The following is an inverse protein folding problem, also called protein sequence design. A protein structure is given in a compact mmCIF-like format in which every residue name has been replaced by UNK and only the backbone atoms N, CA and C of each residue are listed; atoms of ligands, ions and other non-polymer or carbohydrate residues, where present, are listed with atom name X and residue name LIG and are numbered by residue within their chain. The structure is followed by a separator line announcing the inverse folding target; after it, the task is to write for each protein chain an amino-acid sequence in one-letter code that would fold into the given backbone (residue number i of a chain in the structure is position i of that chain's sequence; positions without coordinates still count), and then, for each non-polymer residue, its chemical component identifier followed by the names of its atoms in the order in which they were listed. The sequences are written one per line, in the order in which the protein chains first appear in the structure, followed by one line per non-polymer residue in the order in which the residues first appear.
data_IF_897957172658
#
_entry.id   IF_897957172658
#
_cell.length_a   1.000
_cell.length_b   1.000
_cell.length_c   1.000
_cell.angle_alpha   90.00
_cell.angle_beta   90.00
_cell.angle_gamma   90.00
#
_symmetry.space_group_name_H-M   'P 1'
#
loop_
_entity.id
_entity.type
_entity.pdbx_description
1 polymer ?
#
# COMPACT_ATOMS: atom_id res chain seq x y z
N UNK A 1 -7.24 12.64 -10.12
CA UNK A 1 -6.81 11.08 -10.59
C UNK A 1 -5.12 11.54 -10.67
N UNK A 2 -4.10 10.76 -10.12
CA UNK A 2 -3.18 11.06 -10.66
C UNK A 2 -3.03 10.89 -12.18
N UNK A 3 -1.56 11.76 -12.91
CA UNK A 3 -1.33 11.68 -14.12
C UNK A 3 -0.98 10.40 -14.30
N UNK A 4 -1.26 9.48 -15.32
CA UNK A 4 -0.71 8.21 -16.04
C UNK A 4 0.49 8.64 -16.90
N UNK A 5 1.64 8.22 -16.57
CA UNK A 5 3.28 8.40 -16.96
C UNK A 5 3.38 7.06 -18.18
N UNK A 6 3.07 7.17 -19.81
CA UNK A 6 3.44 6.28 -20.38
C UNK A 6 4.88 6.05 -21.01
N UNK A 7 5.18 4.94 -20.53
CA UNK A 7 6.52 4.72 -20.80
C UNK A 7 6.48 3.59 -22.56
N UNK A 8 6.88 4.54 -23.36
CA UNK A 8 6.77 4.32 -25.36
C UNK A 8 8.20 4.28 -25.70
N UNK A 9 8.47 3.47 -26.58
CA UNK A 9 9.41 3.36 -27.50
C UNK A 9 9.49 3.64 -28.84
N UNK A 10 10.35 4.83 -29.29
CA UNK A 10 10.48 5.13 -30.94
C UNK A 10 11.17 4.95 -31.61
N UNK A 11 11.04 4.30 -32.83
CA UNK A 11 12.01 3.69 -33.71
C UNK A 11 12.01 4.85 -34.88
N UNK A 12 12.84 5.03 -35.13
CA UNK A 12 13.10 6.32 -36.34
C UNK A 12 13.01 5.80 -37.42
N UNK A 13 12.60 4.20 -37.85
CA UNK A 13 12.57 3.87 -38.85
C UNK A 13 11.35 3.19 -39.21
N UNK A 14 10.18 3.47 -38.14
CA UNK A 14 8.70 3.27 -38.43
C UNK A 14 7.78 4.60 -37.72
N UNK A 15 6.65 5.00 -38.11
CA UNK A 15 5.62 5.51 -37.92
C UNK A 15 5.34 5.15 -36.83
N UNK A 16 5.02 5.81 -35.68
CA UNK A 16 4.18 5.26 -34.47
C UNK A 16 5.15 5.48 -33.04
N UNK A 17 4.70 4.53 -32.03
CA UNK A 17 5.31 4.44 -31.00
C UNK A 17 5.33 2.55 -30.41
N UNK A 18 5.89 2.25 -29.93
CA UNK A 18 5.34 1.19 -29.04
C UNK A 18 5.53 1.34 -27.75
N UNK A 19 3.99 1.16 -27.51
CA UNK A 19 4.01 1.14 -25.94
C UNK A 19 4.31 -0.13 -24.80
N UNK A 20 5.36 0.18 -23.99
CA UNK A 20 6.15 -0.61 -23.42
C UNK A 20 5.49 -0.76 -22.04
N UNK A 21 5.19 0.53 -21.26
CA UNK A 21 4.52 0.34 -20.21
C UNK A 21 3.93 1.43 -19.69
N UNK A 22 2.92 2.05 -18.29
CA UNK A 22 2.26 3.06 -18.18
C UNK A 22 2.60 2.62 -16.34
N UNK A 23 2.86 3.64 -15.76
CA UNK A 23 2.67 3.82 -14.07
C UNK A 23 1.49 5.49 -13.86
N UNK A 24 1.25 5.49 -13.04
CA UNK A 24 0.53 6.06 -12.21
C UNK A 24 1.97 7.13 -11.35
N UNK A 25 2.15 8.47 -11.75
CA UNK A 25 2.84 9.76 -11.40
C UNK A 25 2.22 10.26 -9.89
N UNK A 26 2.93 10.70 -9.59
CA UNK A 26 2.55 11.30 -7.73
C UNK A 26 0.79 12.32 -7.91
N UNK A 27 0.20 11.98 -6.88
CA UNK A 27 -0.73 13.17 -6.00
C UNK A 27 -0.65 13.95 -5.76
N UNK A 28 -1.06 14.75 -6.25
CA UNK A 28 -0.72 15.84 -5.86
C UNK A 28 -2.77 16.24 -4.87
N UNK A 29 -2.70 17.09 -3.82
CA UNK A 29 -3.83 16.91 -3.07
C UNK A 29 -3.40 18.93 -2.55
N UNK A 30 -4.22 19.58 -3.26
CA UNK A 30 -4.51 21.36 -2.92
C UNK A 30 -5.48 21.38 -2.24
N UNK A 31 -5.70 22.03 -0.88
CA UNK A 31 -6.71 22.60 -0.11
C UNK A 31 -6.56 24.20 0.68
N UNK A 32 -8.07 24.96 0.22
CA UNK A 32 -7.74 25.99 0.77
C UNK A 32 -8.60 25.99 2.45
N UNK A 33 -7.89 26.58 2.85
CA UNK A 33 -8.09 26.81 4.39
C UNK A 33 -8.80 28.38 4.61
N UNK A 34 -9.43 28.48 5.20
CA UNK A 34 -10.00 29.17 5.57
C UNK A 34 -9.88 29.74 7.03
N UNK A 35 -9.13 30.88 7.87
CA UNK A 35 -8.99 31.30 8.64
C UNK A 35 -9.32 32.70 9.45
N UNK A 36 -9.92 33.14 10.85
CA UNK A 36 -10.26 33.98 11.23
C UNK A 36 -9.16 34.67 12.34
N UNK A 37 -9.72 35.85 12.85
CA UNK A 37 -9.29 36.29 14.15
C UNK A 37 -8.74 35.52 15.18
N UNK A 38 -9.67 34.61 15.70
CA UNK A 38 -9.79 33.80 16.44
C UNK A 38 -9.17 32.06 16.36
N UNK A 39 -9.05 32.22 14.59
CA UNK A 39 -9.13 30.35 14.63
C UNK A 39 -7.87 29.88 14.31
N UNK A 40 -6.40 30.28 14.16
CA UNK A 40 -5.31 29.74 13.64
C UNK A 40 -4.04 30.65 14.33
N UNK A 41 -3.19 29.79 14.77
CA UNK A 41 -1.83 29.99 14.84
C UNK A 41 -1.21 29.57 13.73
N UNK A 42 -0.75 30.21 12.43
CA UNK A 42 -0.32 29.75 11.59
C UNK A 42 1.29 29.41 11.81
N UNK A 43 2.06 30.52 12.76
CA UNK A 43 3.26 29.29 12.73
C UNK A 43 3.29 27.61 13.83
N UNK A 44 2.30 27.72 14.25
CA UNK A 44 2.08 26.18 14.59
C UNK A 44 1.86 25.54 13.54
N UNK A 45 0.55 25.85 12.82
CA UNK A 45 0.05 25.06 11.72
C UNK A 45 1.22 24.80 10.57
N UNK A 46 2.50 25.61 10.47
CA UNK A 46 3.79 24.97 10.16
C UNK A 46 4.09 24.27 10.45
N UNK A 47 4.63 24.44 11.84
CA UNK A 47 5.34 23.61 12.05
C UNK A 47 4.74 22.00 12.49
N UNK A 48 3.39 22.28 12.52
CA UNK A 48 2.26 20.79 12.92
C UNK A 48 2.41 19.68 11.07
N UNK A 49 2.51 20.61 9.88
CA UNK A 49 2.65 20.28 8.55
C UNK A 49 4.15 20.70 8.00
N UNK A 50 4.64 20.93 8.62
CA UNK A 50 6.48 20.72 7.59
C UNK A 50 7.20 20.20 8.19
N UNK A 51 6.78 18.51 8.84
CA UNK A 51 7.37 17.49 8.78
C UNK A 51 8.21 17.05 7.61
N UNK A 52 9.49 16.22 7.73
CA UNK A 52 10.38 16.23 6.48
C UNK A 52 9.55 14.48 6.04
N UNK A 53 8.83 13.65 6.90
CA UNK A 53 8.43 12.77 6.26
C UNK A 53 7.49 12.37 6.32
N UNK A 54 6.81 11.39 5.21
CA UNK A 54 4.92 11.50 5.09
C UNK A 54 4.08 11.19 6.60
N UNK A 55 3.13 12.03 6.40
CA UNK A 55 1.81 11.97 7.11
C UNK A 55 1.21 11.19 6.73
N UNK A 56 0.03 10.64 7.36
CA UNK A 56 -1.10 9.87 7.06
C UNK A 56 -2.23 11.14 6.32
N UNK A 57 -2.99 11.29 5.31
CA UNK A 57 -3.55 12.40 5.08
C UNK A 57 -4.86 11.67 4.71
N UNK A 58 -6.11 11.82 5.16
CA UNK A 58 -7.34 11.76 4.95
C UNK A 58 -8.53 12.66 5.60
N UNK A 59 -9.49 12.12 4.76
CA UNK A 59 -10.94 13.25 4.85
C UNK A 59 -11.54 13.21 5.69
N UNK A 60 -12.17 14.00 6.65
CA UNK A 60 -12.86 13.59 7.89
C UNK A 60 -14.54 12.90 7.22
N UNK A 61 -15.26 13.24 6.19
CA UNK A 61 -16.21 12.84 5.72
C UNK A 61 -16.22 11.74 4.79
N UNK A 62 -14.89 11.48 4.22
CA UNK A 62 -14.92 10.06 3.95
C UNK A 62 -15.34 8.78 4.43
N UNK A 63 -16.91 8.45 3.88
CA UNK A 63 -17.21 7.27 4.66
C UNK A 63 -16.58 6.13 4.14
N UNK A 64 -15.68 5.74 3.00
CA UNK A 64 -14.76 4.95 2.88
C UNK A 64 -13.83 4.59 3.85
N UNK A 65 -13.32 5.71 4.61
CA UNK A 65 -12.57 5.84 5.18
C UNK A 65 -10.93 5.37 4.90
N UNK A 66 -10.69 5.93 3.73
CA UNK A 66 -9.67 6.24 3.08
C UNK A 66 -8.66 7.11 3.29
N UNK A 67 -7.25 6.74 3.28
CA UNK A 67 -6.32 7.54 3.91
C UNK A 67 -5.29 7.61 2.73
N UNK A 68 -4.20 8.27 2.46
CA UNK A 68 -3.36 8.13 1.78
C UNK A 68 -2.07 8.86 2.40
N UNK A 69 -0.33 8.28 2.20
CA UNK A 69 0.46 9.25 2.95
C UNK A 69 0.83 10.76 1.71
N UNK A 70 1.14 11.52 2.61
CA UNK A 70 1.17 12.89 2.03
C UNK A 70 2.22 13.71 2.65
N UNK A 71 3.52 14.79 1.76
CA UNK A 71 4.11 15.40 2.81
C UNK A 71 3.37 16.72 2.13
N UNK A 72 3.49 17.80 3.06
CA UNK A 72 3.66 19.42 2.68
C UNK A 72 4.46 19.52 1.57
N UNK A 73 4.09 20.02 0.69
CA UNK A 73 5.04 20.31 -0.54
C UNK A 73 4.53 22.04 -1.02
N UNK A 74 5.00 23.02 -0.15
CA UNK A 74 4.55 24.00 -0.81
C UNK A 74 5.30 25.14 0.21
N UNK A 75 4.97 26.62 -0.61
CA UNK A 75 5.19 27.70 0.24
C UNK A 75 3.98 27.73 0.31
N UNK A 76 3.64 28.29 1.28
CA UNK A 76 2.27 28.70 1.95
C UNK A 76 1.83 30.67 1.22
N UNK A 77 1.11 30.09 0.29
CA UNK A 77 0.36 31.43 -0.21
C UNK A 77 -0.57 32.35 0.59
N UNK A 78 -0.80 32.80 1.43
CA UNK A 78 -1.34 33.12 2.68
C UNK A 78 -2.46 34.45 1.46
N UNK A 79 -3.77 35.04 1.83
CA UNK A 79 -4.26 36.22 0.98
C UNK A 79 -4.71 36.12 2.46
N UNK A 80 -4.80 37.59 2.87
CA UNK A 80 -5.54 38.28 4.16
C UNK A 80 -6.14 39.25 3.43
N UNK A 81 -7.36 39.47 4.09
CA UNK A 81 -8.34 40.39 3.84
C UNK A 81 -8.92 41.23 5.03
N UNK A 82 -8.09 42.64 4.83
CA UNK A 82 -7.91 43.72 6.55
C UNK A 82 -9.67 44.41 6.26
N UNK A 83 -10.77 43.49 6.72
CA UNK A 83 -12.03 43.87 7.28
C UNK A 83 -12.54 43.47 8.24
N UNK A 84 -13.42 44.31 8.65
CA UNK A 84 -14.79 43.38 9.85
C UNK A 84 -15.87 42.43 9.02
N UNK A 85 -15.95 41.25 9.44
CA UNK A 85 -14.60 40.59 9.84
C UNK A 85 -13.03 40.84 9.38
N UNK A 86 -12.49 40.21 10.00
CA UNK A 86 -11.19 40.02 9.59
C UNK A 86 -10.90 37.61 9.01
N UNK A 87 -10.70 38.17 8.01
CA UNK A 87 -10.68 36.85 7.40
C UNK A 87 -9.34 36.55 6.62
N UNK A 88 -8.70 35.84 6.40
CA UNK A 88 -7.30 35.02 5.62
C UNK A 88 -7.94 33.56 5.16
N UNK A 89 -7.06 32.96 3.84
CA UNK A 89 -7.07 32.25 3.07
C UNK A 89 -6.03 31.69 2.74
N UNK A 90 -5.55 30.61 2.89
CA UNK A 90 -4.13 30.37 3.04
C UNK A 90 -4.87 28.73 1.75
N UNK A 91 -3.70 28.63 0.19
CA UNK A 91 -3.74 27.40 -0.28
C UNK A 91 -2.35 26.18 0.47
N UNK A 92 -2.89 25.50 0.79
CA UNK A 92 -1.97 24.41 1.19
C UNK A 92 -1.79 22.82 0.03
N UNK A 93 -0.71 23.07 -0.20
CA UNK A 93 -0.46 21.84 -1.28
C UNK A 93 0.61 20.92 -0.84
N UNK A 94 -0.12 19.57 -1.37
CA UNK A 94 0.52 18.43 -0.60
C UNK A 94 0.86 17.27 -1.64
N UNK A 95 1.96 16.83 -1.51
CA UNK A 95 2.73 15.87 -2.60
C UNK A 95 2.76 14.57 -2.60
N UNK A 96 1.98 13.39 -2.56
CA UNK A 96 2.19 11.83 -2.19
C UNK A 96 2.58 11.16 -3.67
N UNK A 97 3.94 10.50 -2.85
CA UNK A 97 4.61 9.77 -3.55
C UNK A 97 4.29 8.67 -3.97
N UNK A 98 3.34 8.08 -3.15
CA UNK A 98 2.30 6.44 -4.00
C UNK A 98 1.02 7.63 -3.75
N UNK A 99 0.64 7.30 -5.08
CA UNK A 99 -0.40 8.46 -5.61
C UNK A 99 -1.71 7.16 -5.33
N UNK A 100 -1.80 6.10 -4.72
CA UNK A 100 -3.00 5.12 -4.20
C UNK A 100 -3.72 5.96 -2.64
N UNK A 101 -4.14 5.73 -2.39
CA UNK A 101 -5.07 5.74 -1.27
C UNK A 101 -5.48 4.31 -1.09
N UNK A 102 -5.41 4.31 0.94
CA UNK A 102 -5.15 2.68 0.92
C UNK A 102 -6.66 2.79 1.80
N UNK A 103 -7.14 1.73 2.71
CA UNK A 103 -8.65 2.33 3.95
C UNK A 103 -7.65 1.90 4.84
N UNK A 104 -7.69 2.64 6.05
CA UNK A 104 -7.57 2.73 7.25
C UNK A 104 -8.02 1.43 8.11
N UNK A 105 -9.19 1.01 8.11
CA UNK A 105 -9.49 0.10 8.87
C UNK A 105 -9.73 -1.29 7.30
N UNK A 106 -8.92 -1.91 6.72
CA UNK A 106 -8.95 -3.04 5.71
C UNK A 106 -8.87 -4.26 6.87
N UNK A 107 -10.28 -4.94 6.41
CA UNK A 107 -10.23 -6.36 7.38
C UNK A 107 -8.81 -7.37 6.95
N UNK A 108 -8.49 -8.20 7.43
CA UNK A 108 -7.95 -9.32 7.18
C UNK A 108 -8.74 -10.52 6.90
N UNK A 109 -8.29 -11.66 6.25
CA UNK A 109 -8.83 -12.97 5.38
C UNK A 109 -7.92 -13.62 6.32
N UNK A 110 -8.64 -14.29 6.78
CA UNK A 110 -8.45 -15.74 7.77
C UNK A 110 -8.48 -16.91 7.42
N UNK A 111 -7.55 -17.90 7.22
CA UNK A 111 -7.96 -19.24 7.05
C UNK A 111 -6.86 -19.60 7.60
N UNK A 112 -7.64 -20.69 8.75
CA UNK A 112 -6.98 -21.64 9.77
C UNK A 112 -6.66 -22.89 9.83
N UNK A 113 -7.73 -23.80 8.84
CA UNK A 113 -7.51 -25.12 8.48
C UNK A 113 -7.63 -25.71 7.06
N UNK A 114 -6.70 -25.11 5.95
CA UNK A 114 -6.75 -25.29 4.96
C UNK A 114 -6.55 -26.71 4.61
N UNK A 115 -7.88 -27.34 3.58
CA UNK A 115 -6.94 -28.44 2.57
C UNK A 115 -6.12 -28.37 1.98
N UNK A 116 -5.52 -29.41 1.80
CA UNK A 116 -4.28 -29.37 0.56
C UNK A 116 -5.19 -29.51 -0.59
N UNK A 117 -4.62 -28.95 -1.66
CA UNK A 117 -4.56 -28.41 -3.10
C UNK A 117 -6.04 -27.98 -3.42
N UNK A 118 -6.98 -27.52 -2.39
CA UNK A 118 -8.03 -26.76 -2.54
C UNK A 118 -7.29 -25.25 -2.85
N UNK A 119 -8.39 -24.42 -3.77
CA UNK A 119 -8.20 -23.12 -3.96
C UNK A 119 -9.16 -22.93 -2.80
N UNK A 120 -8.83 -21.59 -2.50
CA UNK A 120 -9.33 -20.30 -1.66
C UNK A 120 -9.51 -19.07 -2.41
N UNK A 121 -10.77 -18.69 -2.70
CA UNK A 121 -10.53 -16.81 -3.02
C UNK A 121 -10.30 -15.78 -2.29
N UNK A 122 -9.66 -15.30 -2.26
CA UNK A 122 -8.96 -13.91 -2.28
C UNK A 122 -9.62 -13.13 -2.38
N UNK A 123 -10.41 -11.78 -1.68
CA UNK A 123 -11.09 -11.25 -2.62
C UNK A 123 -10.60 -9.51 -3.02
N UNK A 124 -10.43 -8.93 -3.62
CA UNK A 124 -9.72 -7.33 -3.86
C UNK A 124 -10.86 -6.54 -3.65
N UNK A 125 -10.68 -5.70 -2.86
CA UNK A 125 -11.80 -4.68 -3.03
C UNK A 125 -11.10 -3.34 -3.23
N UNK A 126 -10.30 -3.68 -3.66
CA UNK A 126 -9.96 -2.03 -4.28
C UNK A 126 -10.08 -1.98 -5.94
N UNK A 127 -9.54 -1.18 -6.42
CA UNK A 127 -9.85 -0.69 -7.82
C UNK A 127 -8.39 -0.56 -8.72
N UNK A 128 -7.25 -0.57 -7.82
CA UNK A 128 -5.64 -1.23 -7.86
C UNK A 128 -5.53 -2.24 -7.17
N UNK A 129 -4.65 -3.06 -7.92
CA UNK A 129 -3.47 -4.09 -7.51
C UNK A 129 -2.83 -3.66 -6.58
N UNK A 130 -2.99 -4.79 -5.15
CA UNK A 130 -2.78 -4.32 -4.00
C UNK A 130 -0.95 -5.16 -3.54
N UNK A 131 -0.27 -4.74 -2.54
CA UNK A 131 0.59 -5.73 -2.06
C UNK A 131 0.29 -5.70 -0.86
N UNK A 132 -0.21 -7.17 -0.22
CA UNK A 132 -0.76 -7.64 0.58
C UNK A 132 0.25 -7.76 2.00
N UNK A 133 0.30 -7.75 2.87
CA UNK A 133 1.23 -8.48 4.09
C UNK A 133 0.15 -9.54 4.32
N UNK A 134 0.95 -11.11 4.00
CA UNK A 134 0.33 -12.24 4.71
C UNK A 134 1.17 -12.74 5.74
N UNK A 135 0.86 -12.94 6.82
CA UNK A 135 1.22 -13.64 7.80
C UNK A 135 0.92 -15.07 7.99
N UNK A 136 1.92 -16.20 8.04
CA UNK A 136 1.74 -17.36 7.94
C UNK A 136 2.48 -18.04 9.11
N UNK A 137 1.13 -18.95 9.90
CA UNK A 137 1.44 -19.89 11.17
C UNK A 137 1.55 -21.41 10.60
N UNK A 138 3.22 -21.92 10.62
CA UNK A 138 3.24 -23.32 10.20
C UNK A 138 2.90 -23.93 11.09
N UNK A 139 2.30 -24.88 10.73
CA UNK A 139 2.46 -26.63 11.68
C UNK A 139 3.66 -27.15 11.43
N UNK A 140 3.88 -27.11 10.24
CA UNK A 140 5.15 -28.10 9.68
C UNK A 140 6.38 -27.15 9.58
N UNK A 141 7.43 -27.92 9.46
CA UNK A 141 8.87 -26.90 9.36
C UNK A 141 9.15 -26.99 7.55
N UNK A 142 8.17 -27.25 7.03
CA UNK A 142 8.26 -26.52 5.54
C UNK A 142 6.82 -26.32 4.77
N UNK A 143 6.79 -25.43 4.20
CA UNK A 143 5.03 -24.93 3.76
C UNK A 143 5.27 -24.62 2.38
N UNK A 144 4.46 -25.46 1.19
CA UNK A 144 4.06 -24.86 -0.23
C UNK A 144 3.12 -24.65 -0.50
N UNK A 145 2.78 -23.44 -1.12
CA UNK A 145 1.49 -22.52 -1.34
C UNK A 145 1.73 -22.07 -3.15
N UNK A 146 0.47 -21.67 -3.73
CA UNK A 146 0.26 -21.09 -4.35
C UNK A 146 -0.45 -20.09 -4.44
N UNK A 147 -0.01 -18.43 -4.61
CA UNK A 147 -1.02 -17.50 -5.05
C UNK A 147 -0.53 -17.05 -6.08
N UNK A 148 -2.01 -17.33 -6.78
CA UNK A 148 -2.28 -17.48 -8.15
C UNK A 148 -0.99 -18.03 -8.97
N UNK A 149 -0.64 -18.21 -10.29
CA UNK A 149 0.12 -18.49 -10.68
C UNK A 149 1.82 -18.51 -9.84
N UNK A 150 1.95 -18.03 -8.89
CA UNK A 150 3.32 -17.67 -8.05
C UNK A 150 3.30 -19.03 -6.89
N UNK A 151 4.06 -19.76 -7.39
CA UNK A 151 4.39 -20.79 -6.20
C UNK A 151 5.50 -20.70 -5.37
N UNK A 152 5.05 -20.58 -3.89
CA UNK A 152 6.02 -19.84 -3.10
C UNK A 152 6.47 -21.59 -1.89
N UNK A 153 7.61 -21.71 -1.69
CA UNK A 153 7.90 -22.93 -1.11
C UNK A 153 8.98 -22.00 0.29
N UNK A 154 8.09 -22.33 1.45
CA UNK A 154 9.07 -21.95 3.04
C UNK A 154 10.02 -22.96 3.72
N UNK A 155 10.77 -22.82 3.46
CA UNK A 155 11.66 -23.68 4.47
C UNK A 155 11.95 -23.64 5.85
N UNK A 156 12.74 -24.41 6.36
CA UNK A 156 13.40 -24.11 7.92
C UNK A 156 12.78 -23.68 8.59
N UNK A 157 11.30 -23.86 8.51
CA UNK A 157 10.39 -23.19 9.70
C UNK A 157 9.86 -23.89 10.90
N UNK A 158 9.81 -22.99 11.88
CA UNK A 158 9.73 -23.09 13.21
C UNK A 158 8.64 -23.29 13.30
N UNK A 159 7.91 -24.59 14.12
CA UNK A 159 6.64 -24.79 13.99
C UNK A 159 5.90 -23.64 15.26
N UNK A 160 4.87 -23.36 14.77
CA UNK A 160 3.67 -21.81 15.19
C UNK A 160 4.61 -20.78 15.63
N UNK A 161 5.62 -20.66 14.88
CA UNK A 161 6.26 -19.21 14.89
C UNK A 161 5.89 -18.51 13.36
N UNK A 162 5.11 -17.77 13.58
CA UNK A 162 4.80 -16.77 12.53
C UNK A 162 5.81 -16.26 11.98
N UNK A 163 5.83 -16.33 10.47
CA UNK A 163 6.40 -15.71 9.37
C UNK A 163 5.43 -14.71 8.48
N UNK A 164 6.37 -13.47 8.42
CA UNK A 164 5.61 -12.56 7.44
C UNK A 164 5.97 -12.19 5.96
N UNK A 165 5.05 -12.41 5.02
CA UNK A 165 5.92 -11.64 3.68
C UNK A 165 4.96 -10.82 3.50
N UNK A 166 5.99 -9.22 3.73
CA UNK A 166 5.54 -7.87 3.11
C UNK A 166 6.01 -7.64 1.89
N UNK A 167 4.69 -7.65 1.28
CA UNK A 167 4.49 -7.64 -0.17
C UNK A 167 4.81 -6.20 -0.97
N UNK A 168 4.71 -5.09 0.01
CA UNK A 168 5.71 -3.51 -0.49
C UNK A 168 6.57 -3.59 -0.23
N UNK A 169 7.07 -4.54 0.36
CA UNK A 169 8.30 -4.37 0.90
C UNK A 169 9.46 -4.90 0.26
N UNK A 170 8.70 -6.00 0.09
CA UNK A 170 9.41 -7.11 -0.84
C UNK A 170 10.55 -8.07 0.50
N UNK A 171 9.60 -8.18 1.45
CA UNK A 171 10.71 -8.80 2.92
C UNK A 171 9.98 -10.09 3.61
N UNK A 172 10.69 -10.99 3.39
CA UNK A 172 10.31 -12.19 4.40
C UNK A 172 11.04 -11.87 6.03
N UNK A 173 9.97 -11.73 7.16
CA UNK A 173 10.63 -11.95 8.21
C UNK A 173 9.90 -12.51 9.38
N UNK A 174 10.29 -12.96 10.64
CA UNK A 174 9.87 -13.34 11.37
C UNK A 174 9.83 -12.46 12.55
N UNK A 175 8.99 -11.94 13.54
CA UNK A 175 8.64 -11.63 14.61
C UNK A 175 9.29 -12.26 16.19
N UNK A 176 9.94 -11.90 16.60
CA UNK A 176 10.14 -12.05 18.12
C UNK A 176 10.71 -11.08 19.12
N UNK A 177 9.51 -11.10 20.13
CA UNK A 177 9.72 -10.09 21.14
C UNK A 177 9.94 -8.62 20.46
N UNK A 178 8.95 -8.36 19.43
CA UNK A 178 8.64 -7.18 18.44
C UNK A 178 9.86 -6.60 18.30
N UNK A 179 11.05 -7.58 17.71
CA UNK A 179 12.25 -7.39 17.00
C UNK A 179 11.67 -8.18 15.49
N UNK A 180 11.92 -7.66 14.61
CA UNK A 180 12.14 -7.65 13.28
C UNK A 180 13.62 -9.04 12.35
N UNK A 181 13.63 -9.94 12.52
CA UNK A 181 14.17 -10.67 11.78
C UNK A 181 14.35 -11.10 10.79
N UNK A 182 15.00 -10.59 9.47
CA UNK A 182 14.86 -10.94 8.02
C UNK A 182 15.68 -12.39 7.99
N UNK A 183 14.80 -13.26 7.32
CA UNK A 183 14.62 -14.61 6.97
C UNK A 183 14.48 -14.99 5.48
N UNK A 184 14.99 -13.96 4.60
CA UNK A 184 14.93 -14.19 3.14
C UNK A 184 15.26 -15.76 2.59
N UNK A 185 16.15 -16.02 3.07
CA UNK A 185 16.68 -17.66 3.21
C UNK A 185 15.82 -18.66 3.01
N UNK A 186 14.69 -18.45 4.21
CA UNK A 186 13.59 -19.65 3.66
C UNK A 186 12.70 -19.15 3.22
N UNK A 187 12.39 -18.23 2.14
CA UNK A 187 11.49 -17.61 1.01
C UNK A 187 12.16 -18.65 -0.06
N UNK A 188 11.66 -19.29 -1.00
CA UNK A 188 11.56 -19.42 -2.62
C UNK A 188 10.54 -18.85 -3.28
N UNK A 189 10.29 -18.66 -4.58
CA UNK A 189 9.29 -18.34 -5.44
C UNK A 189 10.10 -19.04 -6.85
N UNK A 190 8.86 -19.79 -7.27
CA UNK A 190 9.15 -20.26 -8.75
C UNK A 190 10.21 -18.95 -9.89
N UNK A 191 9.77 -17.68 -9.90
CA UNK A 191 10.21 -16.80 -10.42
C UNK A 191 11.11 -16.00 -9.40
N UNK A 192 12.40 -15.43 -9.74
CA UNK A 192 13.67 -15.01 -8.52
C UNK A 192 13.02 -13.76 -7.08
N UNK A 193 12.67 -14.50 -6.43
CA UNK A 193 12.03 -13.13 -5.50
C UNK A 193 11.23 -12.37 -5.91
N UNK A 194 10.06 -13.07 -6.31
CA UNK A 194 8.78 -12.36 -6.67
C UNK A 194 7.60 -12.78 -5.26
N UNK A 195 7.35 -11.34 -5.04
CA UNK A 195 6.38 -11.41 -4.07
C UNK A 195 4.99 -11.50 -4.81
N UNK A 196 4.05 -12.04 -3.73
CA UNK A 196 2.47 -12.14 -3.91
C UNK A 196 2.07 -10.75 -4.19
N UNK A 197 0.96 -10.30 -5.32
CA UNK A 197 0.26 -9.24 -5.50
C UNK A 197 -1.38 -9.79 -5.68
N UNK A 198 -2.55 -8.91 -5.01
CA UNK A 198 -3.11 -8.62 -4.96
C UNK A 198 -3.92 -8.06 -5.96
N UNK A 199 -4.54 -9.14 -7.13
CA UNK A 199 -5.14 -7.92 -8.15
C UNK A 199 -6.53 -7.70 -8.25
N UNK A 200 -6.78 -6.41 -8.63
CA UNK A 200 -7.98 -6.19 -8.83
C UNK A 200 -8.93 -6.29 -9.28
N UNK A 201 -8.75 -6.74 -10.71
CA UNK A 201 -9.93 -7.26 -11.65
C UNK A 201 -9.40 -8.81 -11.71
N UNK A 202 -9.27 -9.12 -11.35
CA UNK A 202 -8.82 -10.87 -11.24
C UNK A 202 -9.08 -11.69 -10.20
N UNK A 203 -9.52 -12.71 -10.18
CA UNK A 203 -10.11 -14.02 -9.03
C UNK A 203 -8.82 -14.37 -8.55
N UNK A 204 -8.18 -13.76 -7.50
CA UNK A 204 -6.84 -14.54 -6.88
C UNK A 204 -7.28 -15.69 -5.99
N UNK A 205 -5.85 -16.08 -6.13
CA UNK A 205 -6.45 -17.82 -5.22
C UNK A 205 -5.41 -17.86 -4.27
N UNK A 206 -5.28 -18.53 -2.95
CA UNK A 206 -4.59 -19.24 -2.53
C UNK A 206 -5.02 -20.78 -2.30
N UNK A 207 -4.15 -21.64 -2.29
CA UNK A 207 -3.61 -22.88 -2.36
C UNK A 207 -2.54 -23.98 -1.76
N UNK A 208 -2.74 -24.13 -0.63
CA UNK A 208 -1.81 -25.14 0.20
C UNK A 208 -1.26 -26.36 -0.54
N UNK A 209 -0.52 -26.92 -1.37
CA UNK A 209 0.45 -27.81 -1.90
C UNK A 209 0.89 -28.74 -0.97
N UNK A 210 1.63 -28.14 -0.03
CA UNK A 210 2.55 -29.03 0.88
C UNK A 210 2.26 -28.36 2.47
N UNK A 211 2.36 -28.86 3.11
CA UNK A 211 2.42 -28.98 4.79
C UNK A 211 1.32 -28.74 5.13
N UNK A 212 1.20 -27.72 6.68
CA UNK A 212 0.15 -26.68 6.84
C UNK A 212 0.70 -25.94 7.55
N UNK A 213 -0.37 -24.80 7.62
CA UNK A 213 -0.14 -23.52 8.34
C UNK A 213 -1.86 -22.62 8.52
N UNK A 214 -1.50 -21.88 9.09
CA UNK A 214 -2.85 -20.80 9.19
C UNK A 214 -2.35 -19.39 8.40
N UNK A 215 -3.06 -18.80 7.50
CA UNK A 215 -2.84 -17.67 6.81
C UNK A 215 -3.92 -16.46 7.63
N UNK A 216 -3.16 -15.02 7.88
CA UNK A 216 -3.99 -14.48 7.87
C UNK A 216 -2.96 -13.54 7.21
N UNK A 217 -3.97 -12.78 5.86
CA UNK A 217 -3.79 -11.84 4.92
C UNK A 217 -4.36 -10.15 5.36
N UNK A 218 -3.48 -9.15 5.28
CA UNK A 218 -4.26 -7.97 4.84
C UNK A 218 -4.44 -7.81 3.87
N UNK A 219 -4.91 -7.19 3.14
CA UNK A 219 -5.42 -6.84 1.98
C UNK A 219 -4.58 -5.60 1.42
N UNK A 220 -4.27 -4.99 1.99
CA UNK A 220 -3.94 -3.98 2.29
C UNK A 220 -3.88 -2.84 0.77
N UNK A 221 -5.48 -2.66 0.80
CA UNK A 221 -6.21 -2.59 -0.38
C UNK A 221 -6.24 -1.24 -0.88
N UNK A 222 -5.66 -0.83 -1.85
CA UNK A 222 -5.14 0.30 -3.02
C UNK A 222 -6.34 1.10 -3.61
N UNK A 223 -6.48 2.13 -3.93
CA UNK A 223 -7.50 2.76 -4.63
C UNK A 223 -7.09 4.15 -5.48
N UNK A 224 -7.61 4.31 -6.33
CA UNK A 224 -6.92 4.98 -7.45
C UNK A 224 -7.92 6.44 -6.99
#
# INVERSE_FOLDING_TARGET
MPQMNFITDKNDLRDGEIFIDAHYGVREIEMTVLFDETGADLFELKKWLGKKHQQIFNWDDDWDEKAIFAIENGNWKSQVYYGKPFYGRINLKFICHNPYYFKLKDRDITFANMVLNQDYAVKSKGNSDSLPLIKITPNTTKVVFKWNDLTITLNNLTINNPIYLDCEKCQCYEMSNNIKTFTISKFTSNYAYEFPILLCDARNTLKVIEGSASFVISPCTRII
#
